data_IF_360764351960
#
_entry.id   IF_360764351960
#
_cell.length_a   1.000
_cell.length_b   1.000
_cell.length_c   1.000
_cell.angle_alpha   90.00
_cell.angle_beta   90.00
_cell.angle_gamma   90.00
#
_symmetry.space_group_name_H-M   'P 1'
#
loop_
_entity.id
_entity.type
_entity.pdbx_description
1 polymer ?
#
# COMPACT_ATOMS: atom_id res chain seq x y z
N UNK A 1 -31.40 -11.98 2.15
CA UNK A 1 -31.09 -11.90 3.20
C UNK A 1 -29.85 -12.87 3.44
N UNK A 2 -28.69 -12.77 3.74
CA UNK A 2 -28.07 -13.74 4.18
C UNK A 2 -27.22 -12.95 5.67
N UNK A 3 -27.21 -13.54 6.47
CA UNK A 3 -26.69 -13.67 7.91
C UNK A 3 -25.52 -14.50 8.38
N UNK A 4 -24.15 -14.07 7.97
CA UNK A 4 -23.58 -14.62 8.95
C UNK A 4 -22.80 -13.87 10.16
N UNK A 5 -23.52 -14.42 11.60
CA UNK A 5 -22.80 -14.02 12.57
C UNK A 5 -22.26 -15.34 12.94
N UNK A 6 -20.95 -15.48 12.54
CA UNK A 6 -19.73 -16.61 13.60
C UNK A 6 -18.48 -15.99 13.41
N UNK A 7 -17.95 -15.54 14.99
CA UNK A 7 -16.66 -15.27 15.45
C UNK A 7 -15.87 -16.29 15.16
N UNK A 8 -14.65 -15.31 14.10
CA UNK A 8 -13.29 -16.41 14.61
C UNK A 8 -12.32 -15.29 15.37
N UNK A 9 -12.11 -16.35 16.64
CA UNK A 9 -10.72 -15.67 17.29
C UNK A 9 -9.90 -14.62 16.92
N UNK A 10 -9.70 -13.29 17.46
CA UNK A 10 -9.03 -12.58 17.60
C UNK A 10 -7.45 -12.65 18.07
N UNK A 11 -6.74 -12.35 17.27
CA UNK A 11 -5.20 -12.43 17.58
C UNK A 11 -5.05 -11.22 18.09
N UNK A 12 -4.08 -11.92 19.65
CA UNK A 12 -3.86 -10.73 20.08
C UNK A 12 -2.67 -9.76 20.16
N UNK A 13 -2.02 -9.18 18.95
CA UNK A 13 -2.03 -8.45 18.13
C UNK A 13 -2.41 -7.39 17.75
N UNK A 14 -3.22 -7.68 17.45
CA UNK A 14 -4.50 -6.65 16.81
C UNK A 14 -5.08 -5.72 18.51
N UNK A 15 -4.62 -6.37 19.42
CA UNK A 15 -5.20 -5.77 20.87
C UNK A 15 -4.61 -5.16 21.01
N UNK A 16 -3.15 -5.10 20.83
CA UNK A 16 -1.76 -3.94 21.31
C UNK A 16 -2.16 -2.44 20.14
N UNK A 17 -1.97 -2.74 18.85
CA UNK A 17 -2.39 -1.53 17.96
C UNK A 17 -3.50 -0.61 18.14
N UNK A 18 -4.77 -1.64 18.65
CA UNK A 18 -5.73 -0.54 18.66
C UNK A 18 -6.38 0.07 19.71
N UNK A 19 -5.52 -0.41 20.85
CA UNK A 19 -5.84 0.79 22.26
C UNK A 19 -5.25 1.74 22.63
N UNK A 20 -3.98 2.30 21.87
CA UNK A 20 -3.45 3.13 21.90
C UNK A 20 -3.31 4.42 21.43
N UNK A 21 -4.63 4.27 20.02
CA UNK A 21 -5.14 5.32 19.15
C UNK A 21 -6.80 5.24 18.74
N UNK A 22 -7.01 5.67 19.83
CA UNK A 22 -8.82 5.88 19.13
C UNK A 22 -9.22 7.00 18.68
N UNK A 23 -8.35 7.43 17.06
CA UNK A 23 -8.81 8.72 16.73
C UNK A 23 -10.10 8.32 16.26
N UNK A 24 -11.06 9.93 16.81
CA UNK A 24 -12.37 9.40 15.90
C UNK A 24 -12.20 9.06 15.14
N UNK A 25 -12.86 8.61 14.73
CA UNK A 25 -13.23 8.58 12.73
C UNK A 25 -13.57 10.06 12.30
N UNK A 26 -13.23 10.11 10.97
CA UNK A 26 -14.45 11.93 10.45
C UNK A 26 -15.64 11.31 10.64
N UNK A 27 -16.50 12.23 10.92
CA UNK A 27 -18.03 12.37 10.41
C UNK A 27 -18.49 11.86 8.73
N UNK A 28 -19.05 11.35 8.39
CA UNK A 28 -19.48 10.37 7.47
C UNK A 28 -18.49 9.55 6.26
N UNK A 29 -17.48 9.27 7.30
CA UNK A 29 -16.62 8.02 7.11
C UNK A 29 -17.37 6.83 7.17
N UNK A 30 -17.40 5.75 6.13
CA UNK A 30 -17.85 4.58 6.30
C UNK A 30 -16.50 3.67 5.41
N UNK A 31 -16.61 2.70 6.48
CA UNK A 31 -15.32 1.99 6.64
C UNK A 31 -15.70 0.80 5.39
N UNK A 32 -14.60 0.76 4.27
CA UNK A 32 -14.94 -0.22 3.22
C UNK A 32 -15.57 0.25 2.08
N UNK A 33 -16.48 1.47 2.26
CA UNK A 33 -17.08 2.20 0.84
C UNK A 33 -16.25 2.57 0.31
N UNK A 34 -14.62 2.96 -0.05
CA UNK A 34 -13.71 3.54 -0.72
C UNK A 34 -12.73 2.14 -1.43
N UNK A 35 -12.76 0.89 -0.86
CA UNK A 35 -12.53 -0.38 -1.16
C UNK A 35 -13.31 -0.74 -1.94
N UNK A 36 -15.21 -0.77 -1.93
CA UNK A 36 -15.53 -1.08 -2.94
C UNK A 36 -15.58 -0.73 -4.35
N UNK A 37 -15.06 0.66 -4.33
CA UNK A 37 -14.67 1.34 -4.96
C UNK A 37 -13.04 1.00 -6.17
N UNK A 38 -12.54 0.62 -5.45
CA UNK A 38 -10.91 0.31 -5.63
C UNK A 38 -11.35 -2.01 -5.99
N UNK A 39 -12.29 -2.81 -5.34
CA UNK A 39 -12.25 -3.45 -5.95
C UNK A 39 -12.95 -3.82 -7.37
N UNK A 40 -13.69 -2.49 -7.88
CA UNK A 40 -14.14 -2.74 -9.44
C UNK A 40 -13.29 -1.91 -9.78
N UNK A 41 -12.19 -1.36 -9.51
CA UNK A 41 -10.73 -0.63 -10.48
C UNK A 41 -10.33 -2.06 -10.36
N UNK A 42 -9.91 -3.02 -9.53
CA UNK A 42 -9.22 -4.15 -9.89
C UNK A 42 -9.45 -5.27 -10.77
N UNK A 43 -10.96 -5.00 -11.38
CA UNK A 43 -11.25 -6.56 -12.20
C UNK A 43 -10.00 -6.39 -13.16
N UNK A 44 -10.02 -7.46 -14.10
CA UNK A 44 -10.45 -8.93 -13.61
C UNK A 44 -9.64 -9.31 -12.49
N UNK A 45 -9.08 -8.61 -11.21
CA UNK A 45 -7.80 -9.57 -10.58
C UNK A 45 -8.84 -10.02 -9.43
N UNK A 46 -8.74 -11.13 -8.85
CA UNK A 46 -9.87 -11.72 -7.83
C UNK A 46 -9.65 -10.95 -6.51
N UNK A 47 -11.08 -10.28 -5.49
CA UNK A 47 -10.74 -9.87 -4.52
C UNK A 47 -10.82 -10.99 -3.79
N UNK A 48 -10.62 -10.57 -2.50
CA UNK A 48 -11.38 -10.93 -1.02
C UNK A 48 -11.16 -10.25 0.13
N UNK A 49 -12.64 -10.22 0.56
CA UNK A 49 -12.54 -8.89 2.03
C UNK A 49 -12.05 -9.92 2.94
N UNK A 50 -11.18 -9.06 3.78
CA UNK A 50 -10.41 -9.71 5.30
C UNK A 50 -11.16 -9.47 5.71
N UNK A 51 -11.31 -7.99 6.28
CA UNK A 51 -12.28 -7.14 7.40
C UNK A 51 -12.68 -6.09 6.90
N UNK A 52 -14.02 -5.17 6.96
CA UNK A 52 -14.80 -3.67 7.20
C UNK A 52 -13.50 -3.21 6.08
N UNK A 53 -12.15 -2.77 6.62
CA UNK A 53 -11.05 -1.64 5.98
C UNK A 53 -9.69 -2.65 5.46
N UNK A 54 -9.57 -3.80 4.82
CA UNK A 54 -9.16 -4.39 4.14
C UNK A 54 -9.36 -5.38 3.16
N UNK A 55 -8.89 -5.17 2.16
CA UNK A 55 -9.28 -6.25 0.96
C UNK A 55 -8.10 -6.66 0.36
N UNK A 56 -8.23 -8.08 -0.06
CA UNK A 56 -7.11 -9.07 -0.32
C UNK A 56 -6.88 -8.91 -2.50
N UNK A 57 -5.56 -8.54 -3.14
CA UNK A 57 -5.76 -8.28 -4.30
C UNK A 57 -5.16 -9.85 -4.72
N UNK A 58 -5.86 -10.75 -5.72
CA UNK A 58 -4.78 -12.18 -5.77
C UNK A 58 -4.30 -11.35 -7.52
N UNK A 59 -3.23 -11.21 -7.03
CA UNK A 59 -2.60 -10.47 -8.69
C UNK A 59 -1.75 -12.04 -9.49
N UNK A 60 -1.52 -12.77 -8.61
CA UNK A 60 -1.03 -14.58 -9.23
C UNK A 60 -0.54 -15.20 -7.70
N UNK A 61 -0.76 -16.72 -7.87
CA UNK A 61 -1.12 -17.39 -7.10
C UNK A 61 -0.11 -16.93 -5.31
N UNK A 62 1.04 -16.76 -5.59
CA UNK A 62 2.15 -16.26 -4.73
C UNK A 62 1.97 -14.70 -4.71
N UNK A 63 1.31 -14.05 -4.90
CA UNK A 63 1.41 -12.91 -4.71
C UNK A 63 0.10 -11.99 -4.15
N UNK A 64 -0.17 -12.03 -3.21
CA UNK A 64 -1.42 -11.53 -2.39
C UNK A 64 -0.79 -9.61 -2.24
N UNK A 65 -1.77 -8.58 -2.69
CA UNK A 65 -1.71 -7.50 -2.23
C UNK A 65 -2.86 -7.16 -1.65
N UNK A 66 -2.21 -6.48 0.31
CA UNK A 66 -3.24 -6.07 0.87
C UNK A 66 -3.91 -4.75 0.43
N UNK A 67 -5.20 -4.12 0.62
CA UNK A 67 -5.20 -2.96 0.85
C UNK A 67 -6.03 -2.68 1.41
N UNK A 68 -5.78 -1.51 2.41
CA UNK A 68 -6.17 -1.15 3.31
C UNK A 68 -6.76 0.18 3.47
N UNK A 69 -7.58 1.17 4.14
CA UNK A 69 -8.03 2.58 4.46
C UNK A 69 -7.25 2.70 5.09
N UNK A 70 -6.82 4.24 5.05
CA UNK A 70 -5.81 5.50 5.86
C UNK A 70 -6.64 6.39 5.92
N UNK A 71 -7.87 6.76 6.45
CA UNK A 71 -8.28 8.03 6.84
C UNK A 71 -7.68 9.30 7.65
N UNK A 72 -7.43 10.56 6.77
CA UNK A 72 -6.48 11.69 7.18
C UNK A 72 -7.45 12.64 7.29
N UNK A 73 -7.52 13.64 8.35
CA UNK A 73 -8.34 14.63 8.34
C UNK A 73 -7.71 15.94 7.86
N UNK A 74 -8.65 16.67 6.87
CA UNK A 74 -8.06 17.74 6.58
C UNK A 74 -9.15 19.06 7.36
N UNK A 75 -9.15 20.30 7.25
CA UNK A 75 -9.36 21.24 7.74
C UNK A 75 -11.21 21.61 7.76
N UNK A 76 -11.41 21.31 6.87
CA UNK A 76 -13.02 21.26 6.52
C UNK A 76 -13.40 19.67 5.87
N UNK A 77 -12.69 18.78 5.79
CA UNK A 77 -12.90 17.69 4.73
C UNK A 77 -11.93 16.54 5.51
N UNK A 78 -11.71 15.44 4.79
CA UNK A 78 -11.37 14.09 5.00
C UNK A 78 -10.76 13.54 3.82
N UNK A 79 -9.52 12.66 3.91
CA UNK A 79 -9.34 12.24 2.07
C UNK A 79 -9.17 10.70 2.98
N UNK A 80 -9.86 9.74 2.56
CA UNK A 80 -9.41 8.03 2.86
C UNK A 80 -8.42 8.03 1.38
N UNK A 81 -7.33 7.89 1.49
CA UNK A 81 -6.30 6.96 1.22
C UNK A 81 -6.18 5.59 1.05
N UNK A 82 -5.82 5.06 0.01
CA UNK A 82 -5.25 3.33 0.07
C UNK A 82 -4.20 3.09 -0.12
N UNK A 83 -3.90 2.17 0.89
CA UNK A 83 -2.31 1.77 1.00
C UNK A 83 -2.39 0.13 0.29
N UNK A 84 -1.92 0.10 -0.99
CA UNK A 84 -1.18 -1.39 -1.19
C UNK A 84 -0.05 -1.84 -0.71
N UNK A 85 -0.02 -2.97 -0.15
CA UNK A 85 1.28 -3.57 0.77
C UNK A 85 1.02 -4.99 -0.15
N UNK A 86 2.54 -5.17 -0.42
CA UNK A 86 2.83 -6.75 -0.68
C UNK A 86 4.17 -6.80 0.81
N UNK A 87 4.06 -8.50 1.11
CA UNK A 87 4.97 -8.65 2.50
C UNK A 87 5.71 -9.86 1.93
N UNK A 88 6.49 -10.11 2.45
CA UNK A 88 7.15 -11.61 2.52
C UNK A 88 8.20 -11.76 3.46
N UNK A 89 8.91 -13.03 3.95
CA UNK A 89 9.50 -13.59 4.56
C UNK A 89 11.48 -12.91 4.00
N UNK A 90 12.14 -12.44 4.65
CA UNK A 90 13.55 -11.87 4.50
C UNK A 90 14.56 -13.10 5.01
N UNK A 91 15.50 -13.89 4.53
CA UNK A 91 15.83 -14.70 5.47
C UNK A 91 17.32 -13.47 5.74
N UNK A 92 17.45 -12.73 5.46
CA UNK A 92 18.77 -11.84 5.94
C UNK A 92 18.46 -11.21 7.04
N UNK A 93 19.55 -11.32 7.92
CA UNK A 93 19.13 -10.02 9.19
C UNK A 93 19.68 -8.38 8.84
N UNK A 94 18.52 -7.90 8.57
CA UNK A 94 18.40 -6.59 7.92
C UNK A 94 17.10 -5.72 8.19
N UNK A 95 18.11 -4.54 9.11
CA UNK A 95 16.49 -3.79 9.41
C UNK A 95 17.30 -2.48 8.40
N UNK A 96 15.97 -1.88 7.72
CA UNK A 96 16.32 -1.40 6.89
C UNK A 96 14.99 -0.90 6.39
N UNK A 97 14.45 0.67 6.31
CA UNK A 97 13.29 1.16 5.86
C UNK A 97 13.87 2.14 4.70
N UNK A 98 13.54 1.97 3.90
CA UNK A 98 13.54 2.73 2.48
C UNK A 98 12.56 3.79 1.96
N UNK A 99 12.86 4.79 2.32
CA UNK A 99 11.89 6.05 1.43
C UNK A 99 12.16 6.31 -0.17
N UNK A 100 11.02 6.45 -0.33
CA UNK A 100 11.23 6.16 -1.91
C UNK A 100 10.18 8.03 -1.78
N UNK A 101 11.09 8.77 -2.37
CA UNK A 101 11.05 10.43 -2.35
C UNK A 101 11.04 10.41 -4.00
N UNK A 102 10.28 11.19 -4.83
CA UNK A 102 10.13 11.76 -5.74
C UNK A 102 11.05 13.06 -5.61
N UNK A 103 11.56 13.33 -7.27
CA UNK A 103 12.44 14.93 -7.30
C UNK A 103 12.07 15.42 -8.80
N UNK A 104 12.40 16.03 -9.16
CA UNK A 104 12.21 16.75 -10.70
C UNK A 104 11.18 17.99 -10.26
N UNK A 105 11.26 17.82 -11.58
CA UNK A 105 9.29 18.53 -12.02
C UNK A 105 8.30 17.72 -12.61
N UNK A 106 7.45 18.49 -12.91
CA UNK A 106 6.60 17.80 -13.21
C UNK A 106 6.32 17.06 -14.38
N UNK A 107 7.10 17.50 -15.30
CA UNK A 107 7.49 17.01 -16.66
C UNK A 107 8.63 15.69 -16.82
N UNK A 108 9.29 15.77 -15.93
CA UNK A 108 10.47 15.17 -15.47
C UNK A 108 11.00 14.61 -14.02
N UNK A 109 9.95 13.82 -13.48
CA UNK A 109 9.77 12.88 -12.27
C UNK A 109 11.12 12.15 -12.42
N UNK A 110 11.75 12.36 -10.95
CA UNK A 110 12.84 11.34 -10.90
C UNK A 110 12.66 10.89 -9.08
N UNK A 111 13.19 9.77 -9.39
CA UNK A 111 12.53 8.64 -8.09
C UNK A 111 14.24 8.86 -7.16
N UNK A 112 14.00 8.85 -6.42
CA UNK A 112 15.68 8.47 -5.36
C UNK A 112 15.18 7.42 -3.73
N UNK A 113 15.99 6.97 -3.88
CA UNK A 113 16.10 5.94 -2.57
C UNK A 113 16.70 6.54 -1.74
N UNK A 114 16.67 6.27 -0.58
CA UNK A 114 16.86 7.39 0.88
C UNK A 114 16.64 6.32 2.05
N UNK A 115 17.53 5.74 2.93
CA UNK A 115 17.36 5.42 4.26
C UNK A 115 18.16 6.06 5.32
N UNK A 116 17.69 6.10 6.74
CA UNK A 116 18.14 6.74 7.37
C UNK A 116 19.13 5.23 8.47
N UNK A 117 19.05 4.05 8.35
CA UNK A 117 19.71 2.73 8.99
C UNK A 117 20.79 2.61 7.87
N UNK A 118 21.68 1.88 8.97
CA UNK A 118 22.84 1.36 7.92
C UNK A 118 22.94 0.19 7.17
N UNK A 119 21.75 -0.86 7.32
CA UNK A 119 21.81 -1.61 6.52
C UNK A 119 20.69 -0.82 5.14
N UNK A 120 20.16 0.75 4.80
CA UNK A 120 19.92 1.00 3.98
C UNK A 120 20.36 1.26 2.64
N UNK A 121 21.67 1.28 2.88
CA UNK A 121 22.69 1.44 1.72
C UNK A 121 22.73 -0.47 1.15
N UNK A 122 22.27 -0.96 1.56
CA UNK A 122 22.62 -2.52 0.85
C UNK A 122 21.12 -2.52 0.48
N UNK A 123 19.91 -2.14 0.76
CA UNK A 123 19.16 -2.75 -0.01
C UNK A 123 18.91 -1.39 -1.30
N UNK A 124 19.17 -0.07 -0.84
CA UNK A 124 19.36 0.54 -2.01
C UNK A 124 20.19 0.07 -3.02
N UNK A 125 20.95 -0.68 -2.75
CA UNK A 125 22.31 -1.46 -3.45
C UNK A 125 21.27 -2.31 -4.31
N UNK A 126 20.66 -2.96 -4.02
CA UNK A 126 19.86 -4.04 -4.56
C UNK A 126 18.64 -3.83 -5.49
N UNK A 127 17.69 -2.40 -5.09
CA UNK A 127 17.21 -1.57 -5.94
C UNK A 127 17.71 -1.30 -6.60
N UNK A 128 19.26 -0.47 -7.14
CA UNK A 128 19.42 -0.28 -8.14
C UNK A 128 20.04 -1.11 -9.43
N UNK A 129 20.45 -2.24 -8.86
CA UNK A 129 20.38 -3.26 -9.51
C UNK A 129 19.60 -3.53 -10.46
N UNK A 130 18.36 -3.11 -10.49
CA UNK A 130 16.77 -3.65 -11.36
C UNK A 130 16.17 -1.95 -11.36
N UNK A 131 16.66 -1.23 -12.41
CA UNK A 131 16.40 0.44 -12.93
C UNK A 131 14.75 0.01 -13.29
N UNK A 132 14.66 -0.86 -13.83
CA UNK A 132 12.97 -0.82 -14.32
C UNK A 132 12.08 -0.84 -13.09
N UNK A 133 12.42 -0.93 -11.85
CA UNK A 133 11.76 -0.64 -10.73
C UNK A 133 11.61 0.80 -10.62
N UNK A 134 12.94 1.40 -10.51
CA UNK A 134 12.55 2.87 -10.54
C UNK A 134 12.37 3.82 -11.61
N UNK A 135 12.28 3.45 -12.95
CA UNK A 135 11.38 3.66 -13.83
C UNK A 135 10.29 3.32 -13.90
N UNK A 136 9.05 2.29 -13.23
CA UNK A 136 8.06 2.57 -13.07
C UNK A 136 7.47 3.30 -11.66
N UNK A 137 8.24 3.72 -10.31
CA UNK A 137 8.15 4.54 -9.73
C UNK A 137 8.07 5.66 -10.07
N UNK A 138 8.79 6.25 -11.76
CA UNK A 138 8.87 7.56 -11.92
C UNK A 138 7.52 7.74 -12.42
N UNK A 139 6.71 6.92 -13.49
CA UNK A 139 5.73 7.00 -14.08
C UNK A 139 4.33 6.97 -13.29
N UNK A 140 4.96 6.34 -11.75
CA UNK A 140 3.35 5.65 -11.02
C UNK A 140 3.73 7.18 -9.94
N UNK A 141 2.14 8.06 -9.92
CA UNK A 141 1.88 8.69 -9.09
C UNK A 141 1.28 8.16 -7.85
N UNK A 142 1.97 8.24 -6.79
CA UNK A 142 1.49 8.03 -5.59
C UNK A 142 2.23 9.18 -4.30
N UNK A 143 1.60 8.92 -3.46
CA UNK A 143 1.94 9.78 -2.36
C UNK A 143 2.58 9.67 -0.94
N UNK A 144 3.09 7.91 -1.09
CA UNK A 144 4.20 7.36 -0.37
C UNK A 144 4.43 6.34 -0.97
N UNK A 145 5.80 5.93 -0.71
CA UNK A 145 6.08 4.73 -1.18
C UNK A 145 7.39 4.76 -0.58
N UNK A 146 7.03 3.56 0.07
CA UNK A 146 8.02 2.83 1.43
C UNK A 146 8.67 1.26 1.20
N UNK A 147 9.78 0.96 1.30
CA UNK A 147 10.05 -0.39 1.88
C UNK A 147 10.64 -0.56 3.05
N UNK A 148 10.00 -1.77 3.84
CA UNK A 148 10.59 -1.87 5.22
C UNK A 148 11.46 -3.36 5.36
N UNK A 149 12.60 -3.93 6.11
CA UNK A 149 12.68 -5.07 5.83
C UNK A 149 13.27 -4.98 7.69
N UNK A 150 12.63 -6.06 8.71
CA UNK A 150 12.94 -6.08 9.79
C UNK A 150 12.51 -7.34 10.72
N UNK A 151 13.52 -8.20 11.64
CA UNK A 151 12.99 -8.80 12.23
C UNK A 151 12.31 -10.43 10.82
N UNK A 152 13.46 -10.67 9.91
CA UNK A 152 13.20 -11.87 9.33
C UNK A 152 12.16 -11.77 8.35
N UNK A 153 11.44 -10.21 7.77
CA UNK A 153 10.50 -9.79 6.70
C UNK A 153 10.55 -8.86 6.29
N UNK A 154 10.02 -8.71 5.28
CA UNK A 154 9.70 -7.58 4.11
C UNK A 154 8.77 -7.12 4.02
N UNK A 155 8.10 -6.09 4.11
CA UNK A 155 7.41 -5.24 3.38
C UNK A 155 7.47 -3.91 2.74
N UNK A 156 6.54 -3.94 1.29
CA UNK A 156 6.47 -2.93 0.63
C UNK A 156 5.07 -2.27 0.69
N UNK A 157 5.15 -0.64 0.77
CA UNK A 157 3.77 -0.27 0.71
C UNK A 157 3.58 1.09 -0.19
N UNK A 158 2.72 0.71 -0.99
CA UNK A 158 2.51 2.18 -1.94
C UNK A 158 1.65 2.50 -1.56
N UNK A 159 1.25 3.87 -1.04
CA UNK A 159 -0.29 4.92 -1.14
C UNK A 159 -0.28 5.53 -2.48
N UNK A 160 -0.85 5.17 -4.02
CA UNK A 160 -1.24 6.04 -5.26
C UNK A 160 -1.80 7.64 -4.77
N UNK A 161 -1.81 8.14 -5.19
CA UNK A 161 -2.37 9.62 -5.43
C UNK A 161 -3.77 9.32 -5.64
N UNK A 162 -4.25 8.25 -6.67
CA UNK A 162 -5.42 7.82 -7.32
C UNK A 162 -5.78 6.67 -6.17
N UNK A 163 -6.90 6.14 -6.18
CA UNK A 163 -7.57 4.99 -5.40
C UNK A 163 -7.67 5.86 -4.17
N UNK A 164 -8.27 6.90 -3.85
CA UNK A 164 -8.36 7.86 -2.95
C UNK A 164 -9.57 8.71 -2.84
N UNK A 165 -10.27 8.79 -2.07
CA UNK A 165 -11.67 9.91 -1.53
C UNK A 165 -11.63 10.52 -0.80
N UNK A 166 -11.87 11.87 -1.65
CA UNK A 166 -12.47 12.83 -0.32
C UNK A 166 -14.07 12.43 -0.04
N UNK A 167 -13.49 12.97 1.51
CA UNK A 167 -15.22 12.63 2.10
C UNK A 167 -15.43 14.28 3.01
N UNK A 168 -16.70 14.46 3.03
CA UNK A 168 -16.79 15.91 3.51
C UNK A 168 -18.48 15.44 3.93
N UNK A 169 -18.59 16.25 4.94
CA UNK A 169 -19.78 16.45 5.26
C UNK A 169 -21.21 16.19 4.90
N UNK A 170 -21.24 17.06 3.42
CA UNK A 170 -21.73 17.28 2.48
C UNK A 170 -21.69 16.22 1.63
N UNK A 171 -22.93 15.42 1.34
CA UNK A 171 -22.67 14.14 0.91
C UNK A 171 -21.77 14.56 -1.26
N UNK A 172 -22.70 15.33 -1.52
CA UNK A 172 -22.84 15.74 -2.78
C UNK A 172 -21.31 16.15 -3.01
N UNK A 173 -20.34 16.98 -2.16
CA UNK A 173 -18.83 16.99 -2.53
C UNK A 173 -17.99 15.72 -2.25
N UNK A 174 -18.30 14.34 -2.19
CA UNK A 174 -17.73 12.99 -1.78
C UNK A 174 -17.26 12.87 -3.17
N UNK A 175 -16.02 13.09 -3.29
CA UNK A 175 -15.29 12.55 -4.80
C UNK A 175 -14.13 11.68 -4.41
N UNK A 176 -14.27 10.14 -5.57
CA UNK A 176 -13.64 9.44 -5.28
C UNK A 176 -12.72 9.58 -6.87
N UNK A 177 -11.06 9.46 -6.56
CA UNK A 177 -10.27 9.49 -7.73
C UNK A 177 -9.67 8.20 -8.04
N UNK A 178 -10.08 8.13 -9.16
CA UNK A 178 -10.24 6.48 -9.62
C UNK A 178 -9.14 6.34 -10.26
N UNK A 179 -8.66 5.23 -9.85
CA UNK A 179 -7.38 4.31 -10.16
C UNK A 179 -7.43 3.95 -11.64
N UNK A 180 -6.62 4.79 -12.59
CA UNK A 180 -7.23 4.37 -14.28
C UNK A 180 -6.18 3.33 -14.52
N UNK A 181 -6.84 2.64 -15.65
CA UNK A 181 -5.90 1.76 -16.36
C UNK A 181 -4.22 1.61 -16.19
N UNK A 182 -4.02 2.99 -16.93
CA UNK A 182 -2.76 3.32 -16.75
C UNK A 182 -1.89 3.36 -15.26
N UNK A 183 -2.59 3.79 -14.65
CA UNK A 183 -1.67 4.07 -13.07
C UNK A 183 -1.93 2.61 -12.11
N UNK A 184 -2.93 1.93 -12.64
CA UNK A 184 -3.37 0.73 -12.25
C UNK A 184 -2.08 -0.15 -12.20
N UNK A 185 -2.10 -0.62 -13.27
CA UNK A 185 -1.06 -1.37 -14.22
C UNK A 185 0.44 -1.01 -13.24
N UNK A 186 0.87 0.47 -13.15
CA UNK A 186 2.16 0.98 -12.69
C UNK A 186 2.54 0.32 -11.46
N UNK A 187 0.92 0.98 -10.83
CA UNK A 187 1.00 0.34 -9.05
C UNK A 187 1.35 -1.20 -9.27
N UNK A 188 0.67 -1.88 -9.94
CA UNK A 188 0.75 -3.78 -9.87
C UNK A 188 1.82 -4.06 -10.02
N UNK A 189 2.56 -3.60 -11.30
CA UNK A 189 3.76 -3.86 -11.31
C UNK A 189 5.13 -3.37 -10.77
N UNK A 190 4.73 -2.00 -10.13
CA UNK A 190 5.97 -1.76 -9.06
C UNK A 190 6.11 -2.58 -7.78
N UNK A 191 4.84 -3.57 -7.21
CA UNK A 191 4.39 -3.85 -6.34
C UNK A 191 5.54 -5.75 -6.49
N UNK A 192 4.82 -5.86 -7.79
CA UNK A 192 5.76 -7.43 -8.27
C UNK A 192 7.07 -7.26 -8.33
N UNK A 193 7.82 -6.37 -8.59
CA UNK A 193 8.87 -5.89 -9.29
C UNK A 193 9.50 -6.01 -8.22
N UNK A 194 9.25 -4.88 -7.01
CA UNK A 194 9.67 -5.42 -5.72
C UNK A 194 9.54 -7.30 -4.94
N UNK A 195 8.62 -7.31 -4.84
CA UNK A 195 8.57 -8.66 -4.58
C UNK A 195 8.69 -9.60 -4.72
N UNK A 196 9.47 -9.76 -6.31
CA UNK A 196 10.74 -10.72 -6.97
C UNK A 196 12.08 -10.09 -7.04
N UNK A 197 12.34 -8.82 -7.15
CA UNK A 197 13.46 -8.90 -6.02
C UNK A 197 14.00 -8.92 -4.59
N UNK A 198 12.87 -9.21 -3.89
CA UNK A 198 12.85 -9.42 -2.59
C UNK A 198 12.79 -10.75 -2.36
N UNK A 199 12.30 -11.99 -3.51
CA UNK A 199 12.28 -13.18 -3.84
C UNK A 199 13.86 -13.02 -4.50
N UNK A 200 14.47 -12.65 -5.17
CA UNK A 200 15.70 -13.27 -5.67
C UNK A 200 16.51 -12.78 -5.12
N UNK A 201 16.67 -11.72 -3.80
CA UNK A 201 17.48 -11.77 -2.58
C UNK A 201 17.43 -12.68 -1.41
N UNK A 202 16.25 -13.63 -1.71
CA UNK A 202 15.93 -14.56 -0.64
C UNK A 202 16.83 -16.24 -0.81
N UNK A 203 17.08 -16.20 -1.94
CA UNK A 203 17.79 -17.13 -2.48
C UNK A 203 19.20 -16.83 -2.60
N UNK A 204 19.69 -15.75 -2.75
CA UNK A 204 21.11 -15.62 -2.15
C UNK A 204 21.40 -16.06 -0.92
N UNK A 205 22.51 -16.59 -0.59
CA UNK A 205 23.24 -16.38 1.00
C UNK A 205 24.18 -16.15 0.85
#
# INVERSE_FOLDING_TARGET
>A
MSHYATSPKYSLWQRLGSRLTKKRLPVGYQTGLTLNRIERDMLPYPCEWRAPGALLIQLQPELTIEVTERPRKLFLAFIVYSRFAVSGICHQDINAKIEVKTRGSVRKKHIHFVSKQIDGAKVIGWLNEYPIIRQTLEELDFNRCQIELNHGQWRCEIEPFTASEMVSRIPATRRYLRLESKQRHRLLSALQLISQLMEKKRIIR
#
